data_IF_386617809756
#
_entry.id   IF_386617809756
#
_cell.length_a   1.000
_cell.length_b   1.000
_cell.length_c   1.000
_cell.angle_alpha   90.00
_cell.angle_beta   90.00
_cell.angle_gamma   90.00
#
_symmetry.space_group_name_H-M   'P 1'
#
loop_
_entity.id
_entity.type
_entity.pdbx_description
1 polymer ?
#
# COMPACT_ATOMS: atom_id res chain seq x y z
N UNK A 1 -28.63 16.51 28.91
CA UNK A 1 -28.11 16.70 28.35
C UNK A 1 -28.89 16.57 26.71
N UNK A 2 -29.26 17.33 26.15
CA UNK A 2 -30.25 17.04 24.74
C UNK A 2 -29.20 17.09 23.55
N UNK A 3 -29.11 15.20 22.99
CA UNK A 3 -28.16 14.99 22.12
C UNK A 3 -29.04 15.93 20.84
N UNK A 4 -28.32 16.80 20.28
CA UNK A 4 -28.85 17.33 18.81
C UNK A 4 -28.58 16.43 17.53
N UNK A 5 -30.05 15.75 17.57
CA UNK A 5 -29.46 14.47 16.05
C UNK A 5 -29.53 15.30 15.17
N UNK A 6 -28.39 15.45 14.63
CA UNK A 6 -27.77 16.55 12.86
C UNK A 6 -29.16 15.82 12.36
N UNK A 7 -30.24 16.38 12.02
CA UNK A 7 -31.16 16.28 10.73
C UNK A 7 -29.85 15.88 9.42
N UNK A 8 -29.85 15.05 9.55
CA UNK A 8 -29.08 13.80 8.23
C UNK A 8 -29.99 14.80 7.06
N UNK A 9 -29.84 15.23 6.16
CA UNK A 9 -30.93 15.66 5.30
C UNK A 9 -30.26 14.36 4.17
N UNK A 10 -31.02 13.70 3.90
CA UNK A 10 -31.06 12.51 3.49
C UNK A 10 -31.65 12.68 2.10
N UNK A 11 -30.38 13.34 1.08
CA UNK A 11 -30.50 13.01 -0.32
C UNK A 11 -30.44 11.85 -0.71
N UNK A 12 -31.50 11.91 -1.87
CA UNK A 12 -32.13 10.64 -2.62
C UNK A 12 -30.96 10.26 -3.30
N UNK A 13 -30.90 8.41 -3.44
CA UNK A 13 -29.80 7.59 -3.62
C UNK A 13 -28.76 7.78 -2.60
N UNK A 14 -28.46 8.05 -1.50
CA UNK A 14 -27.74 8.48 -0.43
C UNK A 14 -27.99 7.35 0.81
N UNK A 15 -27.60 6.48 1.55
CA UNK A 15 -27.24 6.32 2.72
C UNK A 15 -26.53 6.70 4.12
N UNK A 16 -26.85 6.76 5.04
CA UNK A 16 -25.97 7.55 6.32
C UNK A 16 -24.87 5.93 6.70
N UNK A 17 -23.72 6.68 6.65
CA UNK A 17 -22.73 5.29 7.08
C UNK A 17 -21.34 6.07 8.39
N UNK A 18 -21.10 5.47 9.19
CA UNK A 18 -20.09 6.04 10.21
C UNK A 18 -18.98 6.68 9.26
N UNK A 19 -18.74 6.84 7.60
CA UNK A 19 -17.94 7.90 7.32
C UNK A 19 -18.67 8.87 7.13
N UNK A 20 -20.38 9.11 6.94
CA UNK A 20 -21.23 9.90 6.87
C UNK A 20 -21.94 9.71 5.76
N UNK A 21 -22.29 10.22 4.36
CA UNK A 21 -23.35 10.02 3.65
C UNK A 21 -22.70 9.49 2.24
N UNK A 22 -23.13 7.94 2.03
CA UNK A 22 -22.75 7.41 1.14
C UNK A 22 -23.78 6.76 -0.04
N UNK A 23 -23.21 6.60 -1.71
CA UNK A 23 -24.30 5.70 -2.61
C UNK A 23 -24.95 4.96 -1.81
N UNK A 24 -26.25 4.77 -2.12
CA UNK A 24 -26.69 3.33 -1.77
C UNK A 24 -26.30 1.93 -1.82
N UNK A 25 -25.86 1.98 -3.12
CA UNK A 25 -24.73 0.60 -3.50
C UNK A 25 -23.57 0.16 -3.37
N UNK A 26 -22.74 1.19 -2.36
CA UNK A 26 -21.61 1.19 -1.74
C UNK A 26 -21.33 1.02 -0.37
N UNK A 27 -20.61 -0.02 -0.58
CA UNK A 27 -20.51 -0.71 1.14
C UNK A 27 -19.27 0.07 2.03
N UNK A 28 -19.47 0.07 3.20
CA UNK A 28 -17.59 -0.13 3.98
C UNK A 28 -17.11 -0.94 4.15
N UNK A 29 -16.09 -0.82 3.75
CA UNK A 29 -15.13 -2.44 4.06
C UNK A 29 -14.09 -1.79 4.77
N UNK A 30 -13.62 -2.39 5.60
CA UNK A 30 -12.08 -2.45 6.20
C UNK A 30 -11.39 -2.63 4.79
N UNK A 31 -10.24 -1.60 5.13
CA UNK A 31 -8.95 -2.11 3.82
C UNK A 31 -8.44 -4.14 4.08
N UNK A 32 -8.46 -4.25 5.10
CA UNK A 32 -7.91 -5.85 5.69
C UNK A 32 -8.75 -6.91 4.87
N UNK A 33 -10.23 -6.45 4.31
CA UNK A 33 -11.23 -7.11 3.88
C UNK A 33 -11.14 -7.40 2.66
N UNK A 34 -10.43 -6.10 1.79
CA UNK A 34 -10.18 -6.39 0.13
C UNK A 34 -8.74 -6.61 0.14
N UNK A 35 -7.81 -6.34 0.74
CA UNK A 35 -5.94 -6.97 0.63
C UNK A 35 -5.96 -8.77 0.78
N UNK A 36 -5.04 -9.21 -0.38
CA UNK A 36 -4.81 -10.56 -0.13
C UNK A 36 -3.59 -10.13 0.66
N UNK A 37 -2.31 -9.67 0.86
CA UNK A 37 -1.88 -9.51 1.41
C UNK A 37 -1.46 -7.87 2.13
N UNK A 38 -0.40 -7.24 3.09
CA UNK A 38 -0.17 -6.26 3.05
C UNK A 38 1.35 -6.70 4.22
N UNK A 39 2.38 -6.10 3.34
CA UNK A 39 3.66 -5.89 4.33
C UNK A 39 4.44 -4.70 4.43
N UNK A 40 4.84 -4.15 5.81
CA UNK A 40 5.92 -3.16 5.74
C UNK A 40 7.21 -3.29 4.40
N UNK A 41 7.33 -2.87 4.35
CA UNK A 41 9.26 -2.71 3.85
C UNK A 41 10.46 -2.92 4.66
N UNK A 42 11.82 -3.13 3.97
CA UNK A 42 12.60 -3.56 4.93
C UNK A 42 13.52 -2.11 4.66
N UNK A 43 14.92 -2.35 5.23
CA UNK A 43 15.52 -1.17 4.89
C UNK A 43 17.18 -2.46 4.43
N UNK A 44 17.05 -2.60 3.33
CA UNK A 44 18.38 -3.57 2.61
C UNK A 44 18.89 -2.92 1.91
N UNK A 45 20.45 -3.20 2.16
CA UNK A 45 21.68 -3.30 1.59
C UNK A 45 21.60 -3.16 0.02
N UNK A 46 22.14 -2.24 -0.42
CA UNK A 46 21.42 -1.76 -2.09
C UNK A 46 22.87 -1.24 -2.70
N UNK A 47 22.99 -1.19 -4.22
CA UNK A 47 24.02 -0.67 -4.77
C UNK A 47 22.69 -0.19 -6.39
N UNK A 48 23.88 1.29 -6.88
CA UNK A 48 23.39 0.81 -8.21
C UNK A 48 23.67 -0.49 -9.04
N UNK A 49 23.28 -1.13 -9.49
CA UNK A 49 23.58 -2.29 -10.08
C UNK A 49 22.55 -2.65 -11.46
N UNK A 50 23.14 -3.28 -12.29
CA UNK A 50 21.73 -3.55 -13.73
C UNK A 50 21.58 -4.97 -13.48
N UNK A 51 21.67 -5.71 -12.40
CA UNK A 51 21.12 -6.92 -11.49
C UNK A 51 20.96 -7.04 -10.38
N UNK A 52 20.00 -7.90 -9.93
CA UNK A 52 19.58 -8.18 -8.71
C UNK A 52 17.99 -7.70 -8.38
N UNK A 53 17.20 -7.78 -7.40
CA UNK A 53 15.93 -7.59 -7.44
C UNK A 53 15.87 -5.85 -6.86
N UNK A 54 14.73 -5.17 -7.71
CA UNK A 54 14.76 -3.72 -7.43
C UNK A 54 14.61 -3.61 -6.53
N UNK A 55 14.26 -2.47 -5.69
CA UNK A 55 14.20 -1.87 -4.56
C UNK A 55 13.40 -0.17 -4.69
N UNK A 56 12.16 0.20 -4.37
CA UNK A 56 11.40 0.67 -4.91
C UNK A 56 11.70 1.75 -3.44
N UNK A 57 12.29 3.05 -3.31
CA UNK A 57 12.60 4.16 -2.09
C UNK A 57 11.78 4.98 -2.34
N UNK A 58 11.56 6.20 -1.43
CA UNK A 58 10.84 7.39 -1.45
C UNK A 58 11.84 8.07 -2.76
N UNK A 59 13.07 8.04 -3.16
CA UNK A 59 13.15 8.87 -3.99
C UNK A 59 12.57 8.68 -5.32
N UNK A 60 12.18 7.26 -5.11
CA UNK A 60 11.61 6.60 -6.74
C UNK A 60 10.22 6.82 -6.82
N UNK A 61 9.35 7.60 -5.96
CA UNK A 61 8.20 7.91 -5.90
C UNK A 61 8.05 9.83 -6.86
N UNK A 62 7.20 9.60 -7.17
CA UNK A 62 7.04 10.95 -8.26
C UNK A 62 5.58 10.93 -8.24
N UNK A 63 5.03 12.32 -9.05
CA UNK A 63 3.77 12.22 -9.55
C UNK A 63 3.35 11.59 -10.43
N UNK A 64 2.04 10.80 -10.07
CA UNK A 64 1.90 9.58 -10.89
C UNK A 64 2.50 8.45 -11.26
N UNK A 65 3.73 8.50 -11.34
CA UNK A 65 4.81 7.46 -11.85
C UNK A 65 5.83 6.81 -10.58
N UNK A 66 6.42 5.73 -11.17
CA UNK A 66 7.93 5.40 -10.27
C UNK A 66 8.54 5.56 -11.07
N UNK A 67 9.43 6.54 -10.76
CA UNK A 67 11.04 6.83 -11.08
C UNK A 67 12.14 5.46 -11.38
N UNK A 68 12.79 5.10 -12.37
CA UNK A 68 13.46 3.82 -12.49
C UNK A 68 14.70 3.87 -13.00
N UNK A 69 14.89 5.21 -13.24
CA UNK A 69 16.32 5.85 -13.71
C UNK A 69 17.46 5.86 -13.19
N UNK A 70 17.27 5.64 -11.60
CA UNK A 70 18.05 5.29 -10.50
C UNK A 70 18.02 4.38 -9.77
N UNK A 71 16.81 3.39 -10.49
CA UNK A 71 17.10 2.33 -9.29
C UNK A 71 17.77 1.85 -8.54
N UNK A 72 17.98 0.94 -7.11
CA UNK A 72 19.50 0.55 -6.47
C UNK A 72 18.38 -0.73 -6.10
N UNK A 73 19.18 -2.00 -6.03
CA UNK A 73 19.11 -2.86 -6.60
C UNK A 73 19.59 -3.62 -5.12
N UNK A 74 18.76 -4.68 -4.75
CA UNK A 74 19.35 -5.63 -3.60
C UNK A 74 19.59 -6.96 -4.05
N UNK A 75 21.25 -7.19 -3.81
CA UNK A 75 22.13 -8.10 -4.59
C UNK A 75 22.00 -9.48 -3.69
N UNK A 76 21.46 -10.38 -3.99
CA UNK A 76 20.95 -11.73 -3.37
C UNK A 76 22.19 -12.39 -2.67
N UNK A 77 23.06 -12.55 -2.22
CA UNK A 77 24.33 -13.37 -1.54
C UNK A 77 23.87 -14.86 -2.16
N UNK A 78 25.04 -15.04 -3.05
CA UNK A 78 25.38 -16.43 -2.97
C UNK A 78 26.35 -17.19 -2.32
N UNK A 79 25.73 -18.23 -1.29
CA UNK A 79 26.27 -19.03 -0.42
C UNK A 79 26.85 -20.26 -1.48
N UNK A 80 28.20 -20.42 -0.85
CA UNK A 80 28.73 -21.42 -1.60
C UNK A 80 29.29 -22.70 -0.51
N UNK A 81 28.16 -23.92 -0.68
CA UNK A 81 28.09 -24.93 0.67
C UNK A 81 29.44 -25.69 0.01
N UNK A 82 30.07 -26.59 0.91
CA UNK A 82 31.22 -27.40 0.17
C UNK A 82 30.51 -29.07 0.81
N UNK A 83 30.18 -29.65 -0.66
CA UNK A 83 29.30 -30.90 -0.32
C UNK A 83 30.41 -32.03 0.18
N UNK A 84 29.80 -32.72 1.73
CA UNK A 84 31.05 -33.50 1.76
C UNK A 84 29.96 -35.13 1.02
N UNK A 85 31.12 -35.62 0.55
CA UNK A 85 30.28 -36.95 0.56
C UNK A 85 30.95 -38.09 1.13
#
# INVERSE_FOLDING_TARGET
>A
MKNKQSDINLKPGYKPSPLGLIPIDWEVKKLEEILTEGKSGGNYENAEANNGIPVIKMGNLDRSKIKVDKIQCFLRMKVIIKKMF
#
